data_IF_094322148418
#
_entry.id   IF_094322148418
#
_cell.length_a   1.000
_cell.length_b   1.000
_cell.length_c   1.000
_cell.angle_alpha   90.00
_cell.angle_beta   90.00
_cell.angle_gamma   90.00
#
_symmetry.space_group_name_H-M   'P 1'
#
loop_
_entity.id
_entity.type
_entity.pdbx_description
1 polymer ?
#
# COMPACT_ATOMS: atom_id res chain seq x y z
N UNK A 1 -3.30 33.90 -3.44
CA UNK A 1 -3.16 32.35 -2.82
C UNK A 1 -3.95 31.65 -3.98
N UNK A 2 -3.21 30.17 -3.72
CA UNK A 2 -3.77 29.09 -4.93
C UNK A 2 -5.02 28.46 -4.35
N UNK A 3 -6.79 29.12 -4.87
CA UNK A 3 -7.64 28.50 -3.85
C UNK A 3 -7.76 27.29 -4.57
N UNK A 4 -8.52 26.36 -3.71
CA UNK A 4 -9.42 25.09 -3.88
C UNK A 4 -10.24 24.86 -5.45
N UNK A 5 -10.93 25.74 -5.65
CA UNK A 5 -11.84 26.04 -6.97
C UNK A 5 -10.85 26.28 -7.97
N UNK A 6 -9.68 27.53 -7.98
CA UNK A 6 -9.15 27.48 -9.22
C UNK A 6 -7.86 26.38 -9.20
N UNK A 7 -7.78 25.73 -8.00
CA UNK A 7 -6.60 24.27 -8.15
C UNK A 7 -7.47 23.21 -9.00
N UNK A 8 -9.23 23.20 -8.72
CA UNK A 8 -10.03 21.97 -9.80
C UNK A 8 -9.74 22.52 -11.17
N UNK A 9 -10.01 23.83 -10.84
CA UNK A 9 -10.43 24.28 -12.57
C UNK A 9 -8.94 23.95 -13.56
N UNK A 10 -8.00 24.17 -12.38
CA UNK A 10 -6.20 24.38 -13.53
C UNK A 10 -5.53 22.68 -13.42
N UNK A 11 -6.65 21.41 -12.88
CA UNK A 11 -6.32 20.07 -12.85
C UNK A 11 -7.09 19.69 -14.04
N UNK A 12 -8.30 20.25 -14.02
CA UNK A 12 -9.05 20.02 -15.62
C UNK A 12 -8.66 20.83 -16.93
N UNK A 13 -8.10 21.63 -16.50
CA UNK A 13 -7.47 22.34 -17.92
C UNK A 13 -6.14 21.30 -18.37
N UNK A 14 -5.48 20.48 -17.51
CA UNK A 14 -4.69 19.64 -17.70
C UNK A 14 -5.16 18.45 -18.15
N UNK A 15 -6.12 18.09 -18.11
CA UNK A 15 -6.88 16.66 -17.93
C UNK A 15 -5.83 15.69 -19.35
N UNK A 16 -5.88 16.16 -20.44
CA UNK A 16 -5.43 15.49 -21.72
C UNK A 16 -4.42 15.27 -21.19
N UNK A 17 -3.24 16.24 -20.52
CA UNK A 17 -1.75 15.70 -19.82
C UNK A 17 -1.80 14.54 -19.19
N UNK A 18 -3.20 14.50 -18.39
CA UNK A 18 -3.00 13.38 -16.70
C UNK A 18 -3.36 11.57 -17.42
N UNK A 19 -4.29 12.05 -18.78
CA UNK A 19 -4.73 10.80 -19.58
C UNK A 19 -3.69 10.50 -20.43
N UNK A 20 -3.04 11.27 -20.95
CA UNK A 20 -1.68 10.77 -21.52
C UNK A 20 -0.54 9.76 -20.92
N UNK A 21 -0.27 10.55 -19.48
CA UNK A 21 0.85 9.91 -18.56
C UNK A 21 0.09 8.97 -18.11
N UNK A 22 -0.92 8.95 -17.96
CA UNK A 22 -1.48 7.85 -17.10
C UNK A 22 -1.33 6.70 -17.84
N UNK A 23 -2.32 6.48 -19.44
CA UNK A 23 -1.84 5.28 -20.22
C UNK A 23 -0.35 5.13 -20.82
N UNK A 24 0.85 6.07 -21.08
CA UNK A 24 2.02 5.93 -21.05
C UNK A 24 2.49 5.00 -19.47
N UNK A 25 2.38 5.14 -18.25
CA UNK A 25 2.81 4.27 -17.51
C UNK A 25 1.71 2.71 -17.51
N UNK A 26 0.52 2.76 -17.48
CA UNK A 26 -0.21 1.73 -17.60
C UNK A 26 0.26 0.90 -19.25
N UNK A 27 0.77 1.27 -19.73
CA UNK A 27 1.27 0.18 -20.82
C UNK A 27 2.89 -0.33 -20.39
N UNK A 28 3.80 0.07 -19.19
CA UNK A 28 4.89 -0.48 -19.57
C UNK A 28 4.81 -0.84 -18.18
N UNK A 29 3.78 -1.67 -17.54
CA UNK A 29 3.94 -2.12 -15.55
C UNK A 29 5.43 -2.60 -15.73
N UNK A 30 5.60 -2.42 -14.31
CA UNK A 30 6.74 -3.46 -13.85
C UNK A 30 6.40 -3.56 -12.81
N UNK A 31 6.67 -4.97 -12.02
CA UNK A 31 6.59 -5.54 -10.93
C UNK A 31 7.62 -5.22 -9.68
N UNK A 32 7.24 -5.40 -8.12
CA UNK A 32 7.88 -5.24 -7.18
C UNK A 32 9.29 -5.33 -7.53
N UNK A 33 10.24 -4.39 -6.75
CA UNK A 33 12.03 -4.21 -6.75
C UNK A 33 12.47 -4.08 -8.56
N UNK A 34 11.52 -4.06 -9.85
CA UNK A 34 12.21 -4.31 -10.48
C UNK A 34 11.55 -2.87 -11.43
N UNK A 35 11.00 -1.88 -11.26
CA UNK A 35 10.36 -0.93 -11.38
C UNK A 35 11.70 0.25 -12.26
N UNK A 36 12.62 -0.14 -12.47
CA UNK A 36 13.51 0.73 -12.87
C UNK A 36 13.47 1.51 -14.54
N UNK A 37 12.54 0.66 -15.02
CA UNK A 37 11.90 1.27 -16.33
C UNK A 37 10.96 2.49 -15.99
N UNK A 38 10.17 2.33 -14.98
CA UNK A 38 8.88 3.06 -14.55
C UNK A 38 9.70 4.42 -13.89
N UNK A 39 10.87 4.23 -13.41
CA UNK A 39 11.53 5.65 -13.16
C UNK A 39 12.58 6.34 -13.95
N UNK A 40 12.37 5.47 -15.04
CA UNK A 40 13.50 6.02 -15.97
C UNK A 40 12.20 6.87 -16.63
N UNK A 41 10.84 6.71 -17.07
CA UNK A 41 9.37 7.23 -17.30
C UNK A 41 9.36 8.70 -16.72
N UNK A 42 9.16 8.23 -14.98
CA UNK A 42 8.95 9.07 -14.33
C UNK A 42 9.94 10.32 -14.18
N UNK A 43 11.42 10.12 -14.28
CA UNK A 43 12.68 10.96 -14.05
C UNK A 43 12.47 11.91 -16.02
N UNK A 44 12.23 10.83 -16.48
CA UNK A 44 12.11 12.27 -17.80
C UNK A 44 10.77 12.98 -18.02
N UNK A 45 9.51 12.51 -17.09
CA UNK A 45 8.63 13.43 -17.36
C UNK A 45 9.12 14.84 -16.37
N UNK A 46 9.67 14.28 -15.06
CA UNK A 46 10.07 15.40 -13.97
C UNK A 46 11.44 16.52 -14.85
N UNK A 47 11.98 15.74 -15.31
CA UNK A 47 12.69 16.41 -16.55
C UNK A 47 12.57 17.67 -17.58
N UNK A 48 11.61 17.07 -18.44
CA UNK A 48 10.98 18.13 -19.29
C UNK A 48 9.52 19.15 -18.24
N UNK A 49 9.00 18.49 -16.88
CA UNK A 49 8.65 19.28 -16.13
C UNK A 49 9.58 20.55 -15.34
N UNK A 50 10.70 20.15 -15.34
CA UNK A 50 11.52 20.80 -14.71
C UNK A 50 11.38 21.02 -13.33
N UNK A 51 11.63 19.99 -12.98
CA UNK A 51 11.45 19.66 -11.18
C UNK A 51 12.54 18.76 -11.17
N UNK A 52 13.24 19.48 -10.15
CA UNK A 52 14.57 18.41 -9.35
C UNK A 52 13.74 17.44 -8.84
N UNK A 53 14.75 16.39 -8.98
CA UNK A 53 14.57 14.73 -7.95
C UNK A 53 15.67 14.62 -7.06
N UNK A 54 15.96 13.92 -6.11
CA UNK A 54 16.70 12.73 -5.79
C UNK A 54 16.57 11.26 -6.50
N UNK A 55 17.60 10.37 -6.97
CA UNK A 55 17.42 9.27 -6.72
C UNK A 55 18.33 8.02 -6.58
N UNK A 56 18.08 8.00 -5.09
CA UNK A 56 19.35 7.04 -4.55
C UNK A 56 19.53 6.06 -4.42
N UNK A 57 18.25 5.25 -5.52
CA UNK A 57 18.55 3.79 -6.36
C UNK A 57 17.63 3.98 -7.22
N UNK A 58 17.90 2.60 -8.40
CA UNK A 58 17.48 3.03 -10.15
C UNK A 58 15.62 2.80 -10.02
N UNK A 59 15.61 2.78 -8.81
CA UNK A 59 13.45 2.06 -8.47
C UNK A 59 13.19 3.58 -7.47
N UNK A 60 13.53 4.31 -7.04
CA UNK A 60 13.45 5.30 -5.75
C UNK A 60 13.57 6.46 -6.88
N UNK A 61 12.84 7.04 -7.14
CA UNK A 61 12.22 8.96 -7.07
C UNK A 61 11.63 9.69 -6.15
N UNK A 62 12.31 10.70 -5.88
CA UNK A 62 11.63 11.53 -4.38
C UNK A 62 11.72 12.94 -5.34
N UNK A 63 10.87 13.86 -6.04
CA UNK A 63 10.48 14.84 -6.52
C UNK A 63 10.63 15.73 -5.73
N UNK A 64 11.34 17.14 -5.92
CA UNK A 64 11.38 18.28 -4.75
C UNK A 64 10.90 19.31 -5.44
N UNK A 65 9.87 20.05 -4.93
CA UNK A 65 9.74 21.32 -5.30
C UNK A 65 9.20 22.70 -4.28
N UNK A 66 10.29 23.35 -3.88
CA UNK A 66 10.40 24.64 -3.14
C UNK A 66 9.58 25.59 -3.65
N UNK A 67 8.50 26.29 -2.73
CA UNK A 67 8.33 27.22 -3.12
C UNK A 67 9.09 28.61 -2.95
N UNK A 68 10.08 28.52 -2.39
CA UNK A 68 11.14 29.55 -1.74
C UNK A 68 10.33 30.57 -0.86
N UNK A 69 8.90 30.15 -0.23
CA UNK A 69 8.46 30.67 0.66
C UNK A 69 8.26 30.14 2.25
N UNK A 70 8.34 30.65 3.14
CA UNK A 70 8.41 29.51 4.37
C UNK A 70 7.37 28.90 4.48
N UNK A 71 7.16 27.71 5.06
CA UNK A 71 6.46 27.03 5.29
C UNK A 71 6.93 25.24 5.36
N UNK A 72 5.80 24.56 5.65
CA UNK A 72 5.98 22.61 6.13
C UNK A 72 6.63 22.59 4.50
N UNK A 73 7.41 21.10 5.18
CA UNK A 73 7.65 20.32 4.18
C UNK A 73 6.60 19.05 4.25
N UNK A 74 6.05 18.97 2.73
CA UNK A 74 4.52 18.28 2.47
C UNK A 74 5.30 17.04 2.07
N UNK A 75 4.96 15.48 2.36
CA UNK A 75 5.17 14.03 1.59
C UNK A 75 4.00 13.72 0.66
N UNK A 76 4.24 13.94 -0.39
CA UNK A 76 3.24 12.99 -1.20
C UNK A 76 3.68 11.31 -1.92
N UNK A 77 2.67 10.58 -1.00
CA UNK A 77 3.13 9.20 -1.53
C UNK A 77 2.42 8.69 -2.86
N UNK A 78 3.34 8.09 -3.76
CA UNK A 78 2.84 7.43 -4.81
C UNK A 78 3.50 6.34 -4.79
N UNK A 79 2.92 5.23 -4.93
CA UNK A 79 3.61 3.95 -5.45
C UNK A 79 3.95 3.25 -6.89
N UNK A 80 4.47 2.63 -7.33
CA UNK A 80 4.55 2.76 -8.46
C UNK A 80 4.78 1.26 -9.83
N UNK A 81 4.97 0.16 -8.53
CA UNK A 81 4.89 -0.90 -8.80
C UNK A 81 3.43 -1.94 -9.03
N UNK A 82 3.66 -2.56 -9.59
CA UNK A 82 2.57 -3.38 -10.67
C UNK A 82 2.86 -5.06 -9.93
N UNK A 83 1.24 -5.42 -10.43
CA UNK A 83 1.12 -6.75 -10.23
C UNK A 83 1.38 -7.92 -10.91
N UNK A 84 1.67 -9.01 -11.12
CA UNK A 84 1.78 -10.73 -12.09
C UNK A 84 0.31 -10.65 -12.47
N UNK A 85 0.00 -10.00 -13.03
CA UNK A 85 -2.06 -10.02 -13.54
C UNK A 85 -1.78 -9.98 -14.77
N UNK A 86 -2.34 -11.06 -15.54
CA UNK A 86 -2.43 -10.83 -17.07
C UNK A 86 -3.78 -10.10 -17.42
N UNK A 87 -3.24 -8.93 -18.08
CA UNK A 87 -4.46 -7.80 -18.45
C UNK A 87 -5.57 -8.53 -19.06
N UNK A 88 -7.22 -8.54 -19.31
CA UNK A 88 -8.06 -9.13 -19.69
C UNK A 88 -8.89 -7.72 -20.05
N UNK A 89 -8.39 -6.16 -20.16
CA UNK A 89 -9.23 -5.15 -20.17
C UNK A 89 -9.36 -4.98 -21.48
N UNK A 90 -8.83 -5.14 -22.51
CA UNK A 90 -8.58 -4.98 -24.17
C UNK A 90 -8.96 -3.56 -24.38
N UNK A 91 -8.30 -2.97 -23.57
CA UNK A 91 -7.97 -1.11 -23.46
C UNK A 91 -7.00 -1.07 -24.94
N UNK A 92 -6.91 0.01 -25.65
CA UNK A 92 -6.00 0.27 -26.63
C UNK A 92 -4.59 0.60 -26.34
N UNK A 93 -4.67 0.80 -25.00
CA UNK A 93 -3.35 1.44 -24.40
C UNK A 93 -2.83 0.41 -22.72
N UNK A 94 -3.47 -1.33 -23.30
CA UNK A 94 -3.57 -1.88 -22.49
C UNK A 94 -1.64 -2.47 -22.24
N UNK A 95 -1.61 -3.32 -20.92
CA UNK A 95 0.10 -3.68 -20.59
C UNK A 95 0.70 -4.22 -21.83
N UNK A 96 1.69 -3.66 -22.32
CA UNK A 96 2.41 -4.44 -23.64
C UNK A 96 3.74 -5.23 -22.70
N UNK A 97 3.73 -6.13 -21.37
CA UNK A 97 4.41 -6.48 -20.46
C UNK A 97 3.49 -7.76 -20.24
N UNK A 98 3.41 -8.67 -21.08
CA UNK A 98 2.89 -9.64 -21.04
C UNK A 98 2.97 -10.71 -19.80
N UNK A 99 1.52 -10.47 -18.81
CA UNK A 99 1.69 -11.58 -17.50
C UNK A 99 1.80 -9.80 -16.33
N UNK A 100 1.90 -8.50 -16.40
CA UNK A 100 2.18 -8.06 -15.61
C UNK A 100 1.21 -6.74 -15.88
N UNK A 101 0.46 -5.89 -14.71
CA UNK A 101 -0.56 -5.16 -14.99
C UNK A 101 -0.80 -3.84 -14.00
N UNK A 102 -0.82 -3.02 -14.04
CA UNK A 102 -1.22 -2.35 -12.72
C UNK A 102 -3.15 -2.43 -12.48
N UNK A 103 -2.86 -3.70 -12.04
CA UNK A 103 -4.26 -3.61 -11.54
C UNK A 103 -4.51 -3.04 -9.65
N UNK A 104 -3.81 -2.48 -9.34
CA UNK A 104 -4.00 -1.77 -8.20
C UNK A 104 -4.19 -0.43 -8.53
N UNK A 105 -3.90 0.21 -9.33
CA UNK A 105 -4.02 1.88 -9.84
C UNK A 105 -2.90 2.57 -9.66
N UNK A 106 -1.99 1.78 -9.50
CA UNK A 106 -0.52 2.51 -9.11
C UNK A 106 0.04 3.80 -9.93
N UNK A 107 -0.53 3.52 -11.10
CA UNK A 107 0.02 4.40 -12.10
C UNK A 107 -1.03 5.83 -12.45
N UNK A 108 -2.06 5.17 -11.89
CA UNK A 108 -2.97 6.62 -11.41
C UNK A 108 -2.49 7.38 -10.29
N UNK A 109 -1.58 6.72 -9.56
CA UNK A 109 -1.19 7.43 -8.22
C UNK A 109 0.04 7.88 -8.59
N UNK A 110 0.99 7.19 -9.74
CA UNK A 110 2.30 8.07 -10.20
C UNK A 110 1.92 9.63 -10.90
N UNK A 111 0.47 9.33 -11.87
CA UNK A 111 0.06 10.15 -12.81
C UNK A 111 -0.52 11.77 -11.65
N UNK A 112 -1.15 11.22 -10.56
CA UNK A 112 -1.27 11.91 -9.57
C UNK A 112 -0.44 12.98 -9.28
N UNK A 113 0.60 11.74 -8.93
CA UNK A 113 1.68 13.36 -8.02
C UNK A 113 2.52 14.03 -9.44
N UNK A 114 2.63 13.91 -10.55
CA UNK A 114 3.18 14.18 -11.50
C UNK A 114 2.16 15.42 -11.83
N UNK A 115 0.83 14.91 -12.02
CA UNK A 115 -0.46 16.51 -11.84
C UNK A 115 0.03 17.59 -10.82
N UNK A 116 0.34 16.98 -9.61
CA UNK A 116 0.32 18.04 -8.09
C UNK A 116 1.55 18.42 -8.64
N UNK A 117 2.59 17.98 -9.01
CA UNK A 117 3.91 19.01 -9.17
C UNK A 117 3.83 20.00 -10.57
N UNK A 118 3.21 19.93 -11.27
CA UNK A 118 2.70 20.49 -12.42
C UNK A 118 2.21 21.52 -12.05
N UNK A 119 0.82 21.34 -11.59
CA UNK A 119 -0.27 23.12 -10.70
C UNK A 119 0.98 23.19 -9.72
N UNK A 120 1.47 22.74 -8.71
CA UNK A 120 2.66 23.46 -7.76
C UNK A 120 3.27 24.06 -8.61
N UNK A 121 4.13 23.76 -9.77
CA UNK A 121 5.20 24.60 -10.71
C UNK A 121 4.90 25.76 -11.46
N UNK A 122 3.20 25.60 -11.90
CA UNK A 122 2.53 26.50 -12.62
C UNK A 122 2.18 27.93 -11.71
N UNK A 123 2.05 27.52 -10.89
CA UNK A 123 1.52 28.47 -9.54
C UNK A 123 2.55 28.76 -8.56
N UNK A 124 4.10 28.83 -8.81
CA UNK A 124 4.76 29.25 -8.39
C UNK A 124 4.73 30.79 -7.62
N UNK A 125 4.83 30.99 -6.32
CA UNK A 125 5.10 32.19 -5.37
C UNK A 125 3.50 32.04 -4.59
N UNK A 126 2.35 31.30 -5.10
CA UNK A 126 0.88 31.64 -4.63
C UNK A 126 0.79 30.39 -3.60
N UNK A 127 1.90 29.52 -3.18
CA UNK A 127 1.74 28.17 -2.05
C UNK A 127 3.05 28.73 -1.43
N UNK A 128 3.01 27.75 -0.33
CA UNK A 128 4.21 28.13 1.05
C UNK A 128 4.58 26.57 1.49
N UNK A 129 5.94 26.68 1.68
CA UNK A 129 6.66 25.76 1.80
C UNK A 129 7.35 24.63 0.84
N UNK A 130 7.47 23.67 0.92
CA UNK A 130 8.39 22.45 0.45
C UNK A 130 7.23 20.75 -0.20
N UNK A 131 7.06 20.71 -1.17
CA UNK A 131 6.64 19.40 -1.27
C UNK A 131 7.40 18.30 -2.32
N UNK A 132 7.70 17.26 -1.22
CA UNK A 132 8.17 16.10 -2.10
C UNK A 132 6.98 15.01 -2.38
N UNK A 133 7.34 14.95 -3.65
CA UNK A 133 6.84 13.62 -4.40
C UNK A 133 7.69 12.40 -4.13
N UNK A 134 6.81 11.77 -3.85
CA UNK A 134 8.02 10.18 -3.65
C UNK A 134 7.33 9.15 -4.41
N UNK A 135 8.21 8.80 -5.37
CA UNK A 135 7.79 7.43 -6.57
C UNK A 135 8.27 6.08 -5.73
N UNK A 136 7.19 5.91 -4.41
CA UNK A 136 7.80 4.92 -3.60
C UNK A 136 7.84 3.02 -4.51
N UNK A 137 8.68 2.55 -4.41
CA UNK A 137 8.66 0.78 -5.35
C UNK A 137 7.85 0.34 -4.27
N UNK A 138 7.76 -0.78 -4.65
CA UNK A 138 7.76 -2.68 -3.72
C UNK A 138 5.97 -1.84 -3.06
N UNK A 139 4.88 -1.67 -3.31
CA UNK A 139 4.10 -1.56 -1.98
C UNK A 139 3.28 -2.86 -1.97
N UNK A 140 3.37 -3.65 -3.79
CA UNK A 140 2.45 -4.87 -3.12
C UNK A 140 3.97 -6.42 -2.50
N UNK A 141 5.08 -5.52 -3.03
CA UNK A 141 6.47 -6.31 -2.64
C UNK A 141 6.88 -6.14 -0.83
N UNK A 142 5.84 -5.39 -0.51
CA UNK A 142 6.00 -5.54 1.25
C UNK A 142 6.73 -4.19 1.82
N UNK A 143 8.00 -4.23 1.16
CA UNK A 143 9.37 -3.33 1.85
C UNK A 143 9.56 -1.83 1.21
N UNK A 144 8.44 -1.50 0.51
CA UNK A 144 9.36 -0.52 -0.36
C UNK A 144 9.38 0.98 0.47
N UNK A 145 8.50 0.97 1.13
CA UNK A 145 8.09 2.17 2.25
C UNK A 145 9.60 2.30 3.51
N UNK A 146 10.23 0.86 3.70
CA UNK A 146 11.66 1.03 4.73
C UNK A 146 12.65 1.17 3.53
N UNK A 147 12.70 1.13 2.46
CA UNK A 147 13.67 1.34 1.41
C UNK A 147 13.43 2.66 0.92
N UNK A 148 12.60 3.63 1.08
CA UNK A 148 12.51 4.95 1.21
C UNK A 148 12.96 5.60 2.56
N UNK A 149 12.47 4.99 3.89
CA UNK A 149 12.74 5.43 4.67
C UNK A 149 14.22 5.42 5.09
N UNK A 150 14.64 4.02 5.08
CA UNK A 150 16.18 4.14 4.86
C UNK A 150 17.34 5.04 4.68
N UNK A 151 16.60 5.55 3.41
CA UNK A 151 17.46 6.35 2.64
C UNK A 151 17.99 7.77 3.71
N UNK A 152 16.93 8.08 4.21
CA UNK A 152 16.95 9.42 5.30
C UNK A 152 16.39 10.68 4.19
N UNK A 153 15.96 10.25 3.56
CA UNK A 153 15.80 11.82 1.98
C UNK A 153 14.73 12.58 2.53
N UNK A 154 13.76 11.55 3.47
CA UNK A 154 12.15 11.99 3.75
C UNK A 154 12.08 12.36 5.25
N UNK A 155 13.42 12.56 6.09
CA UNK A 155 13.24 13.11 7.26
C UNK A 155 12.54 14.13 7.75
N UNK A 156 12.70 14.90 6.60
CA UNK A 156 12.49 16.34 7.15
C UNK A 156 11.03 16.57 6.59
N UNK A 157 10.36 15.67 6.37
CA UNK A 157 9.13 16.11 5.74
C UNK A 157 8.00 16.33 7.53
N UNK A 158 7.31 17.09 7.39
CA UNK A 158 5.93 17.40 8.45
C UNK A 158 5.17 17.01 8.45
N UNK A 159 4.82 16.37 7.22
CA UNK A 159 3.02 16.05 7.21
C UNK A 159 3.18 15.10 6.11
N UNK A 160 3.10 13.71 6.30
CA UNK A 160 2.22 13.06 4.51
C UNK A 160 0.94 13.07 4.22
N UNK A 161 0.82 12.80 3.04
CA UNK A 161 -0.49 12.41 2.33
C UNK A 161 -0.51 11.36 0.98
N UNK A 162 -1.50 10.47 0.65
CA UNK A 162 -1.66 9.27 -0.17
C UNK A 162 -2.81 9.49 -0.29
N UNK A 163 -3.28 9.35 -1.44
CA UNK A 163 -4.98 8.87 -2.26
C UNK A 163 -4.54 7.67 -2.71
N UNK A 164 -5.33 6.91 -2.56
CA UNK A 164 -5.74 5.33 -3.10
C UNK A 164 -7.41 5.63 -4.02
N UNK A 165 -6.89 5.15 -5.31
CA UNK A 165 -8.03 4.99 -6.49
C UNK A 165 -8.69 3.91 -5.66
N UNK A 166 -10.34 3.66 -5.86
CA UNK A 166 -10.80 2.33 -4.93
C UNK A 166 -11.98 2.56 -5.73
N UNK A 167 -12.43 0.77 -6.45
CA UNK A 167 -13.01 0.63 -6.95
C UNK A 167 -14.71 0.22 -6.65
N UNK A 168 -14.32 0.21 -5.12
CA UNK A 168 -15.80 -0.22 -4.25
C UNK A 168 -16.75 1.28 -4.26
N UNK A 169 -15.86 2.16 -4.44
CA UNK A 169 -16.95 3.50 -4.29
C UNK A 169 -17.21 4.40 -5.74
N UNK A 170 -18.06 4.84 -5.66
CA UNK A 170 -18.23 5.49 -7.14
C UNK A 170 -17.40 6.62 -7.52
N UNK A 171 -17.26 6.57 -8.68
CA UNK A 171 -16.34 7.40 -9.51
C UNK A 171 -16.75 8.72 -9.27
N UNK A 172 -15.77 9.56 -9.00
CA UNK A 172 -15.47 10.86 -8.11
C UNK A 172 -15.96 11.03 -7.29
N UNK A 173 -16.44 9.99 -6.25
CA UNK A 173 -16.41 10.32 -5.00
C UNK A 173 -14.88 10.50 -3.82
N UNK A 174 -14.87 11.54 -3.28
CA UNK A 174 -13.97 11.31 -2.16
C UNK A 174 -14.06 11.11 -0.71
N UNK A 175 -13.46 9.81 -0.36
CA UNK A 175 -13.45 9.35 1.34
C UNK A 175 -12.13 9.52 2.09
N UNK A 176 -12.26 10.41 3.12
CA UNK A 176 -11.51 10.59 4.21
C UNK A 176 -12.27 10.57 5.47
N UNK A 177 -11.20 9.76 6.68
CA UNK A 177 -11.74 10.02 7.94
C UNK A 177 -10.48 9.60 9.09
N UNK A 178 -10.63 9.71 10.02
CA UNK A 178 -9.60 9.92 10.67
C UNK A 178 -9.85 8.95 12.35
N UNK A 179 -9.41 7.61 11.34
CA UNK A 179 -9.79 6.10 11.72
C UNK A 179 -8.83 5.24 11.01
N UNK A 180 -8.26 3.86 11.50
CA UNK A 180 -7.83 2.93 11.06
C UNK A 180 -8.41 2.51 9.93
N UNK A 181 -7.80 2.75 8.60
CA UNK A 181 -8.57 2.14 6.98
C UNK A 181 -7.76 1.00 6.92
N UNK A 182 -6.53 0.53 7.26
CA UNK A 182 -6.34 -0.72 6.67
C UNK A 182 -5.42 -0.93 7.50
N UNK A 183 -5.36 -2.78 7.77
CA UNK A 183 -4.42 -3.28 8.41
C UNK A 183 -3.35 -3.50 8.95
N UNK A 184 -2.41 -3.66 10.14
CA UNK A 184 -0.97 -4.29 10.20
C UNK A 184 -1.01 -5.80 9.79
N UNK A 185 -0.07 -5.76 8.89
CA UNK A 185 0.76 -6.64 8.44
C UNK A 185 1.65 -7.71 8.88
N UNK A 186 1.85 -9.12 9.34
CA UNK A 186 2.53 -9.40 9.25
C UNK A 186 2.87 -10.84 8.22
N UNK A 187 3.86 -11.38 8.09
CA UNK A 187 4.26 -12.85 7.09
C UNK A 187 5.32 -13.42 8.29
N UNK A 188 4.61 -14.88 8.20
CA UNK A 188 5.57 -15.75 8.90
C UNK A 188 5.84 -17.16 8.14
N UNK A 189 6.98 -17.93 8.46
CA UNK A 189 7.18 -19.08 8.14
C UNK A 189 7.53 -19.70 9.75
N UNK A 190 7.13 -20.84 9.30
CA UNK A 190 7.10 -22.10 10.90
C UNK A 190 7.82 -22.81 10.20
N UNK A 191 9.24 -23.64 10.72
CA UNK A 191 9.73 -24.86 9.89
C UNK A 191 9.91 -25.58 11.40
N UNK A 192 8.69 -26.64 11.13
CA UNK A 192 9.37 -27.72 12.25
C UNK A 192 10.26 -28.82 12.25
N UNK A 193 10.74 -29.11 12.63
CA UNK A 193 12.00 -30.09 12.30
C UNK A 193 12.24 -31.48 13.30
N UNK A 194 11.82 -32.47 12.93
CA UNK A 194 11.82 -33.67 13.74
C UNK A 194 12.36 -34.67 12.90
N UNK A 195 12.48 -35.94 13.21
CA UNK A 195 13.61 -37.27 13.34
C UNK A 195 12.50 -37.96 11.73
N UNK A 196 13.26 -37.94 10.86
CA UNK A 196 12.45 -38.83 9.22
C UNK A 196 12.96 -40.27 9.96
N UNK A 197 12.23 -41.57 8.87
CA UNK A 197 12.79 -42.63 8.83
C UNK A 197 11.30 -43.04 8.44
N UNK A 198 11.30 -44.80 8.80
CA UNK A 198 11.13 -46.17 7.64
C UNK A 198 9.63 -45.57 8.48
N UNK A 199 8.14 -45.90 7.45
CA UNK A 199 6.90 -45.76 7.69
C UNK A 199 6.31 -46.63 8.75
N UNK A 200 6.97 -47.47 8.61
CA UNK A 200 6.87 -48.54 9.47
C UNK A 200 7.40 -48.81 10.65
N UNK A 201 7.96 -47.96 11.28
CA UNK A 201 8.78 -47.89 12.39
C UNK A 201 8.41 -46.57 13.42
N UNK A 202 7.08 -45.93 13.26
CA UNK A 202 7.01 -44.82 13.83
C UNK A 202 8.07 -44.06 15.16
N UNK A 203 8.10 -45.54 15.67
CA UNK A 203 8.23 -45.21 17.36
C UNK A 203 9.73 -44.83 17.09
N UNK A 204 10.12 -44.75 16.47
CA UNK A 204 11.79 -44.07 16.40
C UNK A 204 11.81 -42.86 15.46
N UNK A 205 11.03 -42.43 14.93
CA UNK A 205 10.66 -40.92 14.83
C UNK A 205 10.28 -40.01 15.18
N UNK A 206 10.09 -38.83 15.07
CA UNK A 206 9.11 -37.54 15.11
C UNK A 206 8.99 -36.94 13.98
N UNK A 207 7.32 -37.24 13.88
CA UNK A 207 6.64 -37.08 12.51
C UNK A 207 6.48 -35.72 12.44
N UNK A 208 7.18 -34.81 11.44
CA UNK A 208 7.06 -33.49 11.02
C UNK A 208 5.56 -33.39 10.52
N UNK A 209 5.35 -33.91 9.64
CA UNK A 209 4.05 -34.10 8.85
C UNK A 209 3.31 -33.68 10.21
N UNK A 210 2.66 -34.77 10.88
CA UNK A 210 1.12 -35.06 11.76
C UNK A 210 1.71 -33.67 12.92
N UNK A 211 2.80 -33.30 12.98
CA UNK A 211 3.02 -32.06 13.76
C UNK A 211 2.86 -30.80 13.06
N UNK A 212 3.23 -30.94 12.16
CA UNK A 212 2.63 -29.80 11.30
C UNK A 212 0.91 -29.61 10.73
N UNK A 213 0.13 -30.87 10.78
CA UNK A 213 -0.99 -30.94 10.65
C UNK A 213 -2.09 -30.59 11.74
N UNK A 214 -1.43 -30.90 12.84
CA UNK A 214 -1.94 -30.63 14.18
C UNK A 214 -1.80 -28.97 14.51
N UNK A 215 -0.78 -28.40 13.89
CA UNK A 215 -0.85 -27.21 14.19
C UNK A 215 -1.45 -26.49 13.70
N UNK A 216 -1.28 -26.44 12.12
CA UNK A 216 -2.45 -26.07 11.21
C UNK A 216 -3.90 -25.96 12.16
N UNK A 217 -4.34 -26.79 12.73
CA UNK A 217 -6.06 -26.83 13.15
C UNK A 217 -5.52 -26.45 14.83
N UNK A 218 -4.49 -26.25 15.44
CA UNK A 218 -4.23 -25.33 16.66
C UNK A 218 -4.00 -23.90 16.34
N UNK A 219 -4.02 -23.70 15.86
CA UNK A 219 -3.13 -22.18 15.55
C UNK A 219 -4.72 -21.23 14.96
N UNK A 220 -5.79 -22.32 14.55
CA UNK A 220 -6.83 -21.62 14.77
C UNK A 220 -7.61 -21.01 15.85
N UNK A 221 -6.98 -21.52 17.20
CA UNK A 221 -7.64 -21.10 17.99
C UNK A 221 -7.02 -19.56 18.68
N UNK A 222 -5.88 -19.29 17.96
CA UNK A 222 -5.60 -17.72 18.24
C UNK A 222 -6.80 -16.95 17.83
N UNK A 223 -7.36 -16.77 16.98
CA UNK A 223 -8.53 -16.13 16.77
C UNK A 223 -9.63 -16.30 17.41
N UNK A 224 -9.87 -17.31 17.44
CA UNK A 224 -11.00 -17.94 18.10
C UNK A 224 -11.67 -18.11 19.70
N UNK A 225 -10.30 -18.20 20.18
CA UNK A 225 -10.20 -18.69 21.79
C UNK A 225 -9.07 -17.16 22.00
N UNK A 226 -8.27 -16.87 21.63
CA UNK A 226 -7.21 -15.94 22.43
C UNK A 226 -7.73 -14.79 22.44
N UNK A 227 -8.54 -13.87 21.33
CA UNK A 227 -8.99 -12.68 21.15
C UNK A 227 -10.59 -12.54 21.86
N UNK A 228 -10.76 -11.18 21.88
CA UNK A 228 -11.99 -11.08 22.46
C UNK A 228 -13.03 -10.43 21.25
N UNK A 229 -14.28 -11.19 20.89
CA UNK A 229 -14.65 -11.10 19.64
C UNK A 229 -15.12 -9.72 18.77
N UNK A 230 -14.55 -8.89 19.96
CA UNK A 230 -15.05 -7.47 19.01
C UNK A 230 -13.89 -6.66 18.62
N UNK A 231 -12.81 -7.37 18.80
CA UNK A 231 -11.50 -7.53 18.39
C UNK A 231 -10.91 -8.20 16.78
N UNK A 232 -11.23 -7.29 15.59
CA UNK A 232 -11.11 -7.83 14.43
C UNK A 232 -9.59 -8.50 14.25
N UNK A 233 -8.90 -9.56 13.68
CA UNK A 233 -7.78 -9.77 13.50
C UNK A 233 -8.10 -11.12 12.37
N UNK A 234 -6.99 -11.39 11.33
CA UNK A 234 -7.30 -12.74 10.71
C UNK A 234 -5.50 -13.28 10.70
N UNK A 235 -5.71 -14.68 10.60
CA UNK A 235 -4.39 -15.17 10.90
C UNK A 235 -4.55 -16.27 9.90
N UNK A 236 -3.98 -16.33 8.82
CA UNK A 236 -4.07 -17.56 7.50
C UNK A 236 -2.72 -18.12 7.41
N UNK A 237 -3.25 -19.58 7.51
CA UNK A 237 -2.09 -20.48 6.69
C UNK A 237 -2.74 -20.54 5.50
N UNK A 238 -2.01 -19.84 4.64
CA UNK A 238 -1.55 -20.25 3.42
C UNK A 238 -1.27 -21.26 2.32
N UNK A 239 0.11 -21.53 2.76
CA UNK A 239 1.31 -22.64 2.62
C UNK A 239 1.57 -23.78 3.72
N UNK A 240 1.61 -25.02 3.40
CA UNK A 240 1.88 -26.22 4.05
C UNK A 240 2.23 -27.37 3.21
N UNK A 241 4.35 -27.59 3.66
CA UNK A 241 4.55 -28.25 2.76
C UNK A 241 5.36 -29.19 3.80
N UNK A 242 5.28 -30.61 3.17
CA UNK A 242 6.13 -31.94 4.21
C UNK A 242 5.73 -32.98 3.37
N UNK A 243 6.85 -33.53 3.42
CA UNK A 243 6.83 -35.58 3.16
C UNK A 243 7.23 -35.23 1.46
N UNK A 244 7.48 -36.56 1.16
CA UNK A 244 8.37 -37.10 -0.66
C UNK A 244 7.33 -38.08 -1.18
N UNK A 245 7.52 -38.48 0.19
CA UNK A 245 6.98 -40.34 -0.22
C UNK A 245 6.32 -40.68 0.91
N UNK A 246 5.36 -41.68 0.65
CA UNK A 246 3.76 -41.95 0.90
C UNK A 246 4.77 -43.30 2.51
N UNK A 247 6.11 -43.83 2.42
CA UNK A 247 6.52 -45.01 2.69
C UNK A 247 7.75 -44.17 3.80
N UNK A 248 8.27 -42.81 4.08
CA UNK A 248 9.19 -42.76 4.59
C UNK A 248 8.06 -41.06 5.47
N UNK A 249 8.62 -41.49 6.95
CA UNK A 249 8.00 -40.36 7.74
C UNK A 249 8.79 -38.84 7.61
N UNK A 250 8.47 -37.72 7.57
CA UNK A 250 8.53 -36.50 7.08
C UNK A 250 9.81 -36.19 7.84
N UNK A 251 11.06 -35.37 7.91
CA UNK A 251 11.63 -35.02 8.72
C UNK A 251 11.17 -33.64 8.85
N UNK A 252 10.69 -32.43 7.88
CA UNK A 252 10.32 -31.26 8.28
C UNK A 252 9.43 -31.35 7.31
N UNK A 253 8.66 -29.87 8.23
CA UNK A 253 7.63 -29.35 7.42
C UNK A 253 7.64 -27.92 7.67
N UNK A 254 7.10 -27.30 6.88
CA UNK A 254 7.11 -25.72 6.15
C UNK A 254 5.65 -25.25 6.43
N UNK A 255 5.15 -24.33 7.13
CA UNK A 255 3.97 -23.32 7.18
C UNK A 255 3.86 -22.13 7.18
N UNK A 256 3.69 -21.28 6.57
CA UNK A 256 3.93 -19.60 5.66
C UNK A 256 2.35 -19.48 6.04
N UNK A 257 2.03 -18.49 6.49
CA UNK A 257 1.21 -17.17 6.44
C UNK A 257 0.97 -15.72 6.97
N UNK A 258 0.04 -15.23 6.98
CA UNK A 258 0.00 -14.11 7.23
C UNK A 258 -0.59 -14.03 8.35
N UNK A 259 -0.67 -12.31 9.40
CA UNK A 259 -1.36 -11.78 10.22
C UNK A 259 -1.74 -10.63 9.86
N UNK A 260 -3.33 -10.35 9.91
CA UNK A 260 -3.53 -8.69 10.02
C UNK A 260 -4.38 -8.63 11.40
N UNK A 261 -4.53 -7.44 12.09
CA UNK A 261 -4.36 -6.63 13.27
C UNK A 261 -4.92 -4.97 12.95
N UNK A 262 -5.45 -4.53 13.27
CA UNK A 262 -5.72 -3.23 13.03
C UNK A 262 -5.36 -2.50 14.71
N UNK A 263 -4.64 -2.79 15.34
CA UNK A 263 -3.88 -2.29 16.66
C UNK A 263 -2.62 -3.09 17.33
N UNK A 264 -1.80 -2.06 17.78
CA UNK A 264 -0.57 -3.31 18.32
C UNK A 264 -0.94 -3.92 19.27
N UNK A 265 -1.74 -3.91 20.31
CA UNK A 265 -2.25 -4.79 21.75
C UNK A 265 -2.50 -5.83 20.65
N UNK A 266 -3.90 -6.24 19.88
CA UNK A 266 -3.73 -7.09 19.08
C UNK A 266 -2.91 -7.77 18.62
N UNK A 267 -2.10 -7.03 17.56
CA UNK A 267 -0.76 -7.58 16.98
C UNK A 267 -0.02 -8.65 17.90
N UNK A 268 0.54 -7.70 18.90
CA UNK A 268 1.52 -8.59 19.72
C UNK A 268 0.69 -9.91 20.47
N UNK A 269 -0.76 -9.84 20.72
CA UNK A 269 -0.81 -10.80 21.46
C UNK A 269 -1.27 -12.18 20.98
N UNK A 270 -1.42 -11.77 18.90
CA UNK A 270 -1.53 -13.05 18.07
C UNK A 270 -0.65 -13.33 17.73
N UNK A 271 0.87 -12.88 17.98
CA UNK A 271 2.22 -13.03 18.03
C UNK A 271 2.91 -14.13 19.02
N UNK A 272 2.36 -13.53 19.78
CA UNK A 272 2.71 -14.46 21.26
C UNK A 272 2.01 -15.91 21.19
N UNK A 273 0.61 -15.88 21.26
CA UNK A 273 -0.08 -17.19 21.23
C UNK A 273 0.45 -18.04 19.60
N UNK A 274 0.79 -17.42 18.70
CA UNK A 274 1.39 -18.24 17.36
C UNK A 274 2.38 -18.78 17.93
N UNK A 275 3.43 -17.71 18.33
CA UNK A 275 4.94 -18.83 19.12
C UNK A 275 4.68 -19.69 19.95
N UNK A 276 3.69 -19.45 20.93
CA UNK A 276 3.34 -20.27 22.24
C UNK A 276 2.53 -21.68 21.75
N UNK A 277 1.90 -21.63 21.07
CA UNK A 277 1.09 -22.92 20.33
C UNK A 277 1.94 -23.22 19.50
N UNK A 278 2.89 -22.87 18.66
CA UNK A 278 3.99 -23.33 18.10
C UNK A 278 4.47 -24.41 18.67
N UNK A 279 5.53 -23.71 19.46
CA UNK A 279 6.77 -24.21 20.33
C UNK A 279 5.93 -25.32 21.22
N UNK A 280 4.80 -25.07 21.72
CA UNK A 280 4.12 -26.58 22.74
C UNK A 280 3.52 -27.44 21.43
N UNK A 281 3.32 -27.28 20.18
CA UNK A 281 2.93 -28.40 19.41
C UNK A 281 4.13 -28.93 18.84
N UNK A 282 5.23 -28.45 18.73
CA UNK A 282 6.05 -28.98 18.17
C UNK A 282 6.68 -30.11 19.62
N UNK A 283 6.93 -29.30 20.44
CA UNK A 283 7.06 -30.60 21.69
C UNK A 283 6.67 -31.53 22.05
N UNK A 284 5.38 -31.64 21.90
CA UNK A 284 4.12 -32.47 22.06
C UNK A 284 4.50 -33.70 20.43
N UNK A 285 4.85 -33.72 19.87
CA UNK A 285 5.05 -34.76 18.69
C UNK A 285 7.14 -35.01 18.66
N UNK A 286 7.87 -34.48 19.47
CA UNK A 286 9.45 -34.30 19.79
C UNK A 286 9.70 -33.61 18.61
N UNK A 287 9.33 -32.70 17.99
CA UNK A 287 10.00 -31.91 17.01
C UNK A 287 10.54 -30.56 17.63
N UNK A 288 11.36 -29.94 16.36
CA UNK A 288 11.87 -28.47 17.08
C UNK A 288 10.96 -27.65 16.14
N UNK A 289 10.67 -26.22 16.51
CA UNK A 289 9.84 -25.00 15.62
C UNK A 289 11.14 -23.98 15.75
N UNK A 290 11.34 -23.55 14.34
CA UNK A 290 11.87 -22.23 14.18
C UNK A 290 10.81 -21.69 13.31
N UNK A 291 10.63 -19.72 13.87
CA UNK A 291 9.44 -19.15 13.53
C UNK A 291 10.34 -17.88 12.96
N UNK A 292 10.29 -17.73 11.71
CA UNK A 292 10.33 -16.24 11.25
C UNK A 292 9.29 -15.63 11.28
N UNK A 293 8.79 -14.49 11.52
CA UNK A 293 7.67 -13.65 11.88
C UNK A 293 8.18 -11.81 11.51
N UNK A 294 7.67 -11.31 10.60
CA UNK A 294 8.59 -10.12 9.89
C UNK A 294 6.72 -9.21 9.74
N UNK A 295 7.48 -8.06 10.60
CA UNK A 295 6.20 -7.36 10.44
C UNK A 295 6.95 -6.18 9.45
N UNK A 296 5.69 -6.42 8.27
CA UNK A 296 5.53 -5.92 6.87
C UNK A 296 5.32 -4.45 7.48
N UNK A 297 4.04 -3.71 7.18
CA UNK A 297 3.75 -2.55 7.77
C UNK A 297 2.45 -2.30 9.03
N UNK A 298 2.67 -1.39 9.70
CA UNK A 298 1.74 -1.23 10.77
C UNK A 298 0.04 -1.03 10.41
N UNK A 299 -0.48 -0.46 10.95
CA UNK A 299 -2.09 -0.11 10.70
C UNK A 299 -2.00 1.13 10.18
N UNK A 300 -2.27 1.57 8.78
CA UNK A 300 -2.66 2.63 8.31
C UNK A 300 -3.63 3.74 9.24
N UNK A 301 -3.30 4.24 10.18
CA UNK A 301 -4.11 5.03 11.18
C UNK A 301 -4.32 6.31 10.62
N UNK A 302 -4.89 7.17 10.46
CA UNK A 302 -5.14 8.81 9.79
C UNK A 302 -4.99 9.39 11.01
N UNK A 303 -4.20 10.49 11.20
CA UNK A 303 -3.96 11.74 11.76
C UNK A 303 -4.94 12.44 11.84
N UNK A 304 -5.69 12.60 13.31
CA UNK A 304 -7.33 13.33 13.17
C UNK A 304 -6.53 15.15 12.41
N UNK A 305 -5.96 15.76 12.68
CA UNK A 305 -5.50 17.09 12.29
C UNK A 305 -5.21 16.99 10.65
N UNK A 306 -4.69 15.65 10.07
CA UNK A 306 -4.16 15.75 8.58
C UNK A 306 -5.68 14.93 8.06
N UNK A 307 -6.55 14.01 8.84
CA UNK A 307 -7.92 13.78 7.85
C UNK A 307 -8.41 15.23 8.11
N UNK A 308 -8.50 15.95 9.12
CA UNK A 308 -9.68 16.99 9.36
C UNK A 308 -9.41 18.14 7.95
N UNK A 309 -7.81 18.53 7.88
CA UNK A 309 -7.05 19.08 6.52
C UNK A 309 -7.60 18.66 5.17
N UNK A 310 -7.51 17.04 5.20
CA UNK A 310 -7.79 16.51 3.37
C UNK A 310 -9.55 16.28 3.33
N UNK A 311 -10.32 16.66 4.47
CA UNK A 311 -11.93 16.79 4.13
C UNK A 311 -12.27 18.06 4.24
N UNK A 312 -11.43 19.10 4.74
CA UNK A 312 -11.44 20.18 4.63
C UNK A 312 -11.74 20.94 3.01
N UNK A 313 -10.50 20.15 2.40
CA UNK A 313 -10.05 20.28 0.79
C UNK A 313 -11.14 19.68 0.00
N UNK A 314 -11.30 18.11 0.31
CA UNK A 314 -12.51 17.57 -0.23
C UNK A 314 -13.97 18.60 -0.14
N UNK A 315 -14.40 19.22 0.48
CA UNK A 315 -15.47 19.93 0.46
C UNK A 315 -15.50 20.86 -0.25
N UNK A 316 -14.47 21.59 -0.51
CA UNK A 316 -14.43 22.76 -1.80
C UNK A 316 -13.81 22.29 -3.15
N UNK A 317 -13.41 20.74 -3.43
CA UNK A 317 -13.26 20.90 -4.35
C UNK A 317 -14.79 19.66 -5.32
N UNK A 318 -15.48 19.08 -3.95
CA UNK A 318 -16.76 18.49 -4.87
C UNK A 318 -18.14 18.48 -3.70
N UNK A 319 -19.31 18.64 -4.18
CA UNK A 319 -20.28 18.37 -3.39
C UNK A 319 -20.34 17.85 -2.35
N UNK A 320 -21.01 17.64 -1.42
CA UNK A 320 -21.27 16.93 0.30
C UNK A 320 -21.57 15.71 -0.21
N UNK A 321 -22.63 15.74 -1.11
CA UNK A 321 -23.23 14.26 -1.70
C UNK A 321 -21.74 13.17 -2.30
N UNK A 322 -21.25 14.21 -2.29
CA UNK A 322 -19.50 13.20 -3.29
C UNK A 322 -18.78 12.88 -1.76
N UNK A 323 -19.20 12.94 -0.94
CA UNK A 323 -17.89 13.01 0.24
C UNK A 323 -18.47 11.73 1.37
N UNK A 324 -17.53 10.69 1.10
CA UNK A 324 -18.51 9.73 2.39
C UNK A 324 -17.23 9.17 3.33
N UNK A 325 -17.50 8.51 4.79
CA UNK A 325 -16.54 7.94 5.75
C UNK A 325 -15.71 7.08 4.76
N UNK A 326 -14.54 7.08 5.12
CA UNK A 326 -13.53 5.51 4.69
C UNK A 326 -14.58 4.31 5.82
N UNK A 327 -14.09 3.15 5.55
CA UNK A 327 -14.44 2.03 5.93
C UNK A 327 -13.14 1.16 6.14
N UNK A 328 -12.86 0.72 7.53
CA UNK A 328 -12.51 0.45 7.99
C UNK A 328 -12.05 -1.41 7.64
N UNK A 329 -10.59 -1.73 6.66
CA UNK A 329 -10.48 -2.89 5.97
C UNK A 329 -9.92 -4.00 6.69
N UNK A 330 -9.27 -5.06 6.30
CA UNK A 330 -8.11 -6.25 6.45
C UNK A 330 -6.82 -6.20 5.51
N UNK A 331 -7.09 -5.12 4.67
CA UNK A 331 -6.31 -4.96 3.67
C UNK A 331 -4.80 -4.51 4.12
N UNK A 332 -4.17 -4.32 3.90
CA UNK A 332 -2.42 -3.41 4.53
C UNK A 332 -2.12 -2.28 3.14
N UNK A 333 -1.59 -1.37 3.68
CA UNK A 333 -1.04 -0.69 2.69
C UNK A 333 0.64 -0.48 3.51
N UNK A 334 2.00 -0.51 3.10
CA UNK A 334 3.37 0.18 4.06
C UNK A 334 3.09 1.38 3.89
N UNK A 335 2.18 2.52 3.30
CA UNK A 335 2.39 3.89 3.75
C UNK A 335 2.29 3.95 5.55
N UNK A 336 1.82 3.82 5.43
CA UNK A 336 1.42 3.63 7.34
C UNK A 336 2.74 3.32 8.13
N UNK A 337 4.06 2.98 7.59
CA UNK A 337 5.57 2.52 7.64
C UNK A 337 6.13 4.18 7.99
N UNK A 338 5.90 5.48 6.69
CA UNK A 338 5.93 6.95 6.97
C UNK A 338 5.25 7.44 8.66
N UNK A 339 4.76 6.87 9.00
CA UNK A 339 4.36 7.02 10.64
C UNK A 339 5.47 7.39 11.52
N UNK A 340 6.55 6.79 11.32
CA UNK A 340 7.73 6.93 12.22
C UNK A 340 8.42 8.13 12.18
N UNK A 341 7.87 8.99 10.74
CA UNK A 341 8.58 10.36 10.85
C UNK A 341 7.62 11.35 11.68
N UNK A 342 6.55 11.09 10.46
CA UNK A 342 5.47 12.74 10.72
C UNK A 342 3.92 11.82 10.82
N UNK A 343 2.97 12.95 11.22
CA UNK A 343 1.88 12.41 11.33
C UNK A 343 1.26 12.17 9.67
N UNK A 344 0.60 11.41 9.08
CA UNK A 344 -0.20 11.05 7.54
C UNK A 344 -1.53 11.09 7.80
N UNK A 345 -2.36 10.96 6.23
CA UNK A 345 -3.37 11.48 6.12
C UNK A 345 -3.61 10.11 4.79
N UNK A 346 -4.46 8.87 4.47
CA UNK A 346 -4.43 8.35 3.72
C UNK A 346 -6.01 8.48 3.89
N UNK A 347 -6.08 8.31 2.29
CA UNK A 347 -7.61 9.09 1.28
C UNK A 347 -7.88 8.42 0.58
N UNK A 348 -8.70 8.05 -0.22
CA UNK A 348 -9.42 7.33 -1.18
C UNK A 348 -10.55 8.17 -1.90
N UNK A 349 -10.19 8.08 -3.54
CA UNK A 349 -10.81 8.48 -4.91
C UNK A 349 -11.67 7.24 -5.35
N UNK A 350 -13.08 7.27 -5.01
CA UNK A 350 -13.75 6.79 -5.81
C UNK A 350 -14.05 6.63 -7.39
N UNK A 351 -13.60 5.41 -8.25
CA UNK A 351 -13.50 5.08 -9.74
C UNK A 351 -14.65 4.35 -10.33
N UNK A 352 -15.41 3.76 -9.35
CA UNK A 352 -16.54 3.03 -10.10
C UNK A 352 -17.56 3.30 -10.74
N UNK A 353 -17.73 2.92 -12.02
CA UNK A 353 -18.74 3.38 -12.84
C UNK A 353 -18.86 2.15 -14.10
N UNK A 354 -20.09 1.38 -13.61
CA UNK A 354 -20.52 0.31 -14.34
C UNK A 354 -20.98 0.95 -15.60
N UNK A 355 -20.99 2.03 -16.42
CA UNK A 355 -21.45 2.45 -17.73
C UNK A 355 -19.87 2.37 -18.28
N UNK A 356 -19.03 2.69 -17.40
CA UNK A 356 -17.54 2.74 -17.85
C UNK A 356 -16.65 1.19 -17.83
N UNK A 357 -17.59 0.67 -17.07
CA UNK A 357 -16.92 -0.81 -17.22
C UNK A 357 -15.35 -0.83 -15.44
N UNK A 358 -15.64 0.21 -15.25
CA UNK A 358 -14.11 0.29 -14.22
C UNK A 358 -14.71 0.41 -12.99
N UNK A 359 -15.68 -0.73 -12.54
CA UNK A 359 -16.34 -1.21 -11.21
C UNK A 359 -15.64 -2.95 -11.30
N UNK A 360 -14.56 -3.38 -11.59
CA UNK A 360 -13.86 -4.74 -11.21
C UNK A 360 -13.14 -4.13 -10.31
N UNK A 361 -12.67 -5.50 -9.59
CA UNK A 361 -12.08 -5.45 -7.75
C UNK A 361 -10.41 -4.70 -8.46
N UNK A 362 -9.75 -4.62 -7.50
CA UNK A 362 -8.38 -4.72 -7.42
C UNK A 362 -8.23 -5.39 -7.76
N UNK A 363 -6.49 -6.01 -8.28
CA UNK A 363 -6.02 -6.97 -8.23
C UNK A 363 -6.40 -8.35 -9.58
N UNK A 364 -7.83 -7.64 -10.18
CA UNK A 364 -8.14 -8.69 -11.29
C UNK A 364 -7.60 -7.63 -12.48
N UNK A 365 -7.60 -8.66 -13.86
CA UNK A 365 -7.24 -8.20 -14.90
C UNK A 365 -8.00 -7.59 -15.75
N UNK A 366 -9.46 -7.25 -15.33
CA UNK A 366 -10.68 -6.43 -15.89
C UNK A 366 -10.01 -5.22 -14.97
N UNK A 367 -9.66 -4.80 -14.10
CA UNK A 367 -9.63 -3.60 -13.67
C UNK A 367 -9.06 -2.77 -14.56
N UNK A 368 -9.73 -1.38 -14.57
CA UNK A 368 -9.47 -0.57 -15.09
C UNK A 368 -9.91 0.94 -13.86
N UNK A 369 -9.15 2.47 -14.16
CA UNK A 369 -9.78 3.18 -13.72
C UNK A 369 -10.16 4.14 -14.41
N UNK A 370 -11.45 4.89 -13.65
CA UNK A 370 -12.42 6.20 -14.38
C UNK A 370 -11.53 7.21 -14.80
N UNK A 371 -10.83 7.62 -15.80
CA UNK A 371 -9.92 8.53 -16.19
C UNK A 371 -10.01 9.80 -16.06
N UNK A 372 -11.63 9.97 -15.82
CA UNK A 372 -12.30 11.36 -15.42
C UNK A 372 -11.97 11.87 -13.76
N UNK A 373 -11.45 10.64 -13.42
CA UNK A 373 -11.30 11.06 -11.73
C UNK A 373 -9.63 11.87 -11.31
N UNK A 374 -8.92 11.27 -12.53
CA UNK A 374 -7.46 11.72 -12.47
C UNK A 374 -7.54 13.41 -12.20
N UNK A 375 -8.21 14.70 -12.93
CA UNK A 375 -7.98 15.79 -12.52
C UNK A 375 -8.54 15.57 -11.08
N UNK A 376 -8.93 15.42 -10.37
CA UNK A 376 -9.57 15.52 -9.18
C UNK A 376 -8.77 14.73 -7.70
N UNK A 377 -7.80 13.98 -8.53
CA UNK A 377 -6.95 13.32 -7.55
C UNK A 377 -5.62 14.80 -7.58
N UNK A 378 -5.49 14.95 -9.02
CA UNK A 378 -4.08 16.08 -8.85
C UNK A 378 -4.70 17.34 -7.83
N UNK A 379 -6.37 17.43 -8.00
CA UNK A 379 -6.47 18.57 -7.55
C UNK A 379 -6.27 18.24 -5.93
N UNK A 380 -6.88 17.07 -5.36
CA UNK A 380 -6.71 16.79 -3.73
C UNK A 380 -5.30 16.95 -3.02
N UNK A 381 -4.48 15.92 -3.98
CA UNK A 381 -3.58 16.49 -3.44
C UNK A 381 -2.56 18.00 -3.17
N UNK A 382 -2.96 18.79 -4.29
CA UNK A 382 -2.43 20.20 -4.52
C UNK A 382 -3.31 20.59 -3.61
N UNK A 383 -4.88 20.77 -3.50
CA UNK A 383 -5.22 21.52 -2.65
C UNK A 383 -4.79 21.00 -1.10
N UNK A 384 -4.51 19.55 -0.75
CA UNK A 384 -4.42 19.29 0.84
C UNK A 384 -2.79 20.20 0.78
N UNK A 385 -2.02 20.04 -0.05
CA UNK A 385 -0.49 20.45 0.02
C UNK A 385 -0.66 22.07 0.49
N UNK A 386 -1.62 22.57 -0.66
CA UNK A 386 -1.39 24.10 -0.43
C UNK A 386 -2.03 24.69 1.06
N UNK A 387 -2.66 24.08 1.09
CA UNK A 387 -3.62 24.46 2.58
C UNK A 387 -2.72 23.56 4.00
N UNK A 388 -1.77 23.17 3.51
CA UNK A 388 -0.48 22.87 4.89
C UNK A 388 0.22 24.03 4.79
N UNK A 389 0.59 24.58 3.86
CA UNK A 389 1.58 25.73 3.77
C UNK A 389 1.16 26.72 4.61
N UNK A 390 -0.14 26.68 4.59
CA UNK A 390 -0.86 27.72 5.64
C UNK A 390 -1.28 27.63 7.04
N UNK A 391 -1.49 26.21 7.35
CA UNK A 391 -2.06 25.87 7.66
C UNK A 391 -1.55 25.02 9.40
N UNK A 392 -0.92 24.47 8.97
CA UNK A 392 0.20 23.00 8.93
C UNK A 392 1.44 24.07 9.80
N UNK A 393 1.77 24.47 11.16
CA UNK A 393 2.36 24.98 12.15
C UNK A 393 2.90 23.61 13.26
N UNK A 394 4.38 23.91 13.52
CA UNK A 394 4.93 22.59 14.37
C UNK A 394 4.56 23.52 15.65
#
# INVERSE_FOLDING_TARGET
MFETKEILRAAQDIAPYLIETYRLLHRHPEVAHREAGTNRLLRAELDRLGVSYLAPADNITIAVLDSNLPGPCVGLRCDTDALPVQEETGLPYASENPGVMHACGHDAHMTTGLGTLRLLKEHMGTWRGRVKVIFQPAEEGEDGSDEVIATGLVSDVDVFFAIHVWSPFASGTLHVSPIVTSAAVNMFTIRLIGRGGHGATPEKCHDALVAGASLVTSLQSVVSRSLSPMEPAVLTIGSFHSGLVGNVIAQEAEIKGTIRTLNEETRSLVENRLREITESTAAMFGCTAQIDNIRVSDAVKNDERAAALALACAKELVPEDKIGPQKTMMLGDNFANYGVIAPYCYAQVGIADEAKQTAFAHHNGRFRMDEDCLPLCAAWMTAFTVSCGESWRK
#
